data_IF_581877409053
#
_entry.id   IF_581877409053
#
_cell.length_a   1.000
_cell.length_b   1.000
_cell.length_c   1.000
_cell.angle_alpha   90.00
_cell.angle_beta   90.00
_cell.angle_gamma   90.00
#
_symmetry.space_group_name_H-M   'P 1'
#
loop_
_entity.id
_entity.type
_entity.pdbx_description
1 polymer ?
#
# COMPACT_ATOMS: atom_id res chain seq x y z
N UNK A 1 -40.23 -14.04 -24.74
CA UNK A 1 -38.27 -14.79 -24.77
C UNK A 1 -37.05 -13.61 -25.10
N UNK A 2 -37.18 -12.71 -25.44
CA UNK A 2 -36.21 -11.40 -25.34
C UNK A 2 -35.96 -10.85 -23.78
N UNK A 3 -36.66 -10.88 -23.25
CA UNK A 3 -37.22 -10.21 -22.30
C UNK A 3 -36.40 -10.95 -20.91
N UNK A 4 -36.93 -12.54 -20.82
CA UNK A 4 -36.32 -13.64 -20.20
C UNK A 4 -34.58 -13.45 -20.28
N UNK A 5 -34.24 -13.71 -21.32
CA UNK A 5 -32.52 -13.52 -21.58
C UNK A 5 -31.90 -12.42 -21.43
N UNK A 6 -32.48 -11.47 -21.10
CA UNK A 6 -31.70 -10.12 -20.95
C UNK A 6 -31.85 -9.66 -18.90
N UNK A 7 -33.08 -10.37 -19.02
CA UNK A 7 -32.74 -10.49 -16.79
C UNK A 7 -31.86 -11.33 -16.48
N UNK A 8 -31.28 -12.89 -17.23
CA UNK A 8 -30.73 -13.43 -16.75
C UNK A 8 -29.30 -13.01 -17.17
N UNK A 9 -29.34 -12.29 -18.23
CA UNK A 9 -27.75 -11.61 -18.92
C UNK A 9 -27.02 -10.54 -17.51
N UNK A 10 -28.18 -9.81 -17.14
CA UNK A 10 -28.06 -8.80 -16.20
C UNK A 10 -27.65 -8.82 -14.77
N UNK A 11 -28.73 -10.44 -14.39
CA UNK A 11 -27.67 -10.86 -13.09
C UNK A 11 -26.56 -11.68 -13.33
N UNK A 12 -25.75 -12.74 -14.74
CA UNK A 12 -24.94 -12.67 -15.10
C UNK A 12 -23.40 -11.84 -14.64
N UNK A 13 -24.02 -10.76 -15.67
CA UNK A 13 -23.06 -9.73 -15.56
C UNK A 13 -22.96 -8.79 -14.37
N UNK A 14 -23.66 -8.80 -13.04
CA UNK A 14 -23.49 -8.15 -11.79
C UNK A 14 -23.01 -8.93 -11.33
N UNK A 15 -23.01 -10.43 -11.07
CA UNK A 15 -21.90 -11.45 -10.62
C UNK A 15 -20.89 -11.29 -10.99
N UNK A 16 -20.54 -11.47 -11.97
CA UNK A 16 -18.88 -11.14 -12.52
C UNK A 16 -18.11 -10.14 -12.45
N UNK A 17 -19.34 -8.40 -11.96
CA UNK A 17 -18.42 -7.70 -11.94
C UNK A 17 -17.83 -7.67 -10.46
N UNK A 18 -18.38 -8.22 -9.08
CA UNK A 18 -18.52 -8.59 -8.30
C UNK A 18 -17.46 -9.33 -8.03
N UNK A 19 -17.58 -10.22 -8.36
CA UNK A 19 -16.71 -12.05 -8.53
C UNK A 19 -14.65 -11.40 -8.84
N UNK A 20 -14.98 -10.38 -10.52
CA UNK A 20 -13.67 -9.76 -10.59
C UNK A 20 -12.88 -9.53 -9.83
N UNK A 21 -12.93 -8.80 -9.07
CA UNK A 21 -12.00 -8.42 -7.86
C UNK A 21 -11.68 -8.65 -7.12
N UNK A 22 -12.55 -9.86 -6.65
CA UNK A 22 -12.01 -10.73 -5.31
C UNK A 22 -11.04 -11.71 -6.25
N UNK A 23 -11.13 -12.22 -7.17
CA UNK A 23 -10.40 -12.76 -7.70
C UNK A 23 -8.94 -12.61 -8.12
N UNK A 24 -9.07 -11.04 -8.25
CA UNK A 24 -7.85 -10.59 -8.02
C UNK A 24 -6.73 -10.40 -7.14
N UNK A 25 -7.47 -10.18 -6.01
CA UNK A 25 -6.97 -10.27 -4.91
C UNK A 25 -6.43 -11.09 -4.29
N UNK A 26 -7.32 -12.22 -4.58
CA UNK A 26 -6.74 -13.89 -4.83
C UNK A 26 -5.59 -14.16 -4.85
N UNK A 27 -5.55 -13.89 -6.54
CA UNK A 27 -4.24 -14.42 -7.16
C UNK A 27 -3.07 -13.42 -6.76
N UNK A 28 -3.19 -12.27 -6.30
CA UNK A 28 -2.06 -11.37 -6.04
C UNK A 28 -1.60 -11.75 -4.24
N UNK A 29 -2.46 -12.10 -3.64
CA UNK A 29 -2.48 -13.22 -2.34
C UNK A 29 -1.27 -14.29 -2.45
N UNK A 30 -1.98 -14.85 -3.39
CA UNK A 30 -1.73 -16.16 -3.69
C UNK A 30 -0.27 -16.16 -3.94
N UNK A 31 0.15 -15.56 -4.95
CA UNK A 31 1.88 -14.67 -4.99
C UNK A 31 2.86 -14.35 -4.46
N UNK A 32 2.17 -13.35 -3.64
CA UNK A 32 2.53 -13.15 -2.43
C UNK A 32 2.77 -13.97 -1.53
N UNK A 33 2.19 -14.81 -0.61
CA UNK A 33 2.28 -16.06 0.12
C UNK A 33 3.53 -17.25 -0.54
N UNK A 34 3.19 -17.24 -1.43
CA UNK A 34 4.59 -17.70 -1.95
C UNK A 34 5.89 -17.26 -2.69
N UNK A 35 5.62 -16.04 -2.58
CA UNK A 35 7.20 -15.25 -2.45
C UNK A 35 7.76 -14.95 -1.22
N UNK A 36 6.74 -14.93 -0.58
CA UNK A 36 7.17 -14.99 1.07
C UNK A 36 7.94 -16.59 1.33
N UNK A 37 6.98 -17.08 1.32
CA UNK A 37 7.75 -18.78 1.81
C UNK A 37 9.38 -18.65 0.95
N UNK A 38 9.15 -18.15 -0.31
CA UNK A 38 10.50 -18.34 -0.84
C UNK A 38 11.60 -18.02 -0.35
N UNK A 39 11.57 -16.67 -0.07
CA UNK A 39 12.34 -15.51 0.39
C UNK A 39 12.81 -16.52 1.59
N UNK A 40 11.86 -16.74 2.89
CA UNK A 40 12.28 -16.74 4.02
C UNK A 40 13.20 -18.46 3.93
N UNK A 41 12.47 -19.46 3.11
CA UNK A 41 13.70 -20.94 3.06
C UNK A 41 14.84 -20.02 2.08
N UNK A 42 15.17 -19.16 1.59
CA UNK A 42 16.27 -18.91 1.41
C UNK A 42 17.40 -18.34 2.44
N UNK A 43 16.51 -17.24 3.66
CA UNK A 43 16.95 -16.48 4.65
C UNK A 43 17.85 -17.76 5.25
N UNK A 44 17.28 -19.08 5.31
CA UNK A 44 17.87 -19.85 6.52
C UNK A 44 18.46 -20.99 5.72
N UNK A 45 18.76 -21.07 4.47
CA UNK A 45 19.52 -21.67 3.85
C UNK A 45 20.96 -20.89 3.53
N UNK A 46 21.07 -19.51 3.55
CA UNK A 46 21.93 -18.45 3.57
C UNK A 46 22.53 -18.85 5.14
N UNK A 47 21.93 -18.40 6.17
CA UNK A 47 22.00 -18.11 7.46
C UNK A 47 23.09 -19.57 8.22
N UNK A 48 22.43 -20.39 7.27
CA UNK A 48 23.52 -21.70 7.79
C UNK A 48 24.69 -22.14 7.30
N UNK A 49 24.88 -21.85 6.19
CA UNK A 49 25.78 -21.93 5.76
C UNK A 49 27.00 -20.72 6.12
N UNK A 50 26.66 -19.59 6.75
CA UNK A 50 27.58 -18.80 7.44
C UNK A 50 28.10 -19.22 9.01
N UNK A 51 29.02 -19.34 9.19
CA UNK A 51 30.28 -20.16 9.94
C UNK A 51 29.98 -18.83 11.19
N UNK A 52 30.13 -17.38 11.12
CA UNK A 52 29.93 -16.67 12.10
C UNK A 52 29.20 -15.81 12.44
N UNK A 53 28.37 -15.96 13.69
CA UNK A 53 27.36 -15.04 14.19
C UNK A 53 26.97 -13.67 13.87
N UNK A 54 28.18 -12.83 14.04
CA UNK A 54 28.12 -10.91 13.27
C UNK A 54 27.51 -11.41 11.25
N UNK A 55 27.88 -12.11 10.46
CA UNK A 55 27.62 -12.04 9.44
C UNK A 55 26.19 -12.57 9.21
N UNK A 56 26.06 -13.27 10.42
CA UNK A 56 24.18 -13.47 9.99
C UNK A 56 23.59 -12.46 10.86
N UNK A 57 24.15 -11.73 11.70
CA UNK A 57 23.17 -11.05 12.09
C UNK A 57 22.99 -9.74 11.13
N UNK A 58 24.54 -9.13 10.44
CA UNK A 58 24.04 -8.61 9.49
C UNK A 58 23.01 -8.59 7.90
N UNK A 59 23.30 -9.70 7.84
CA UNK A 59 22.26 -10.21 6.94
C UNK A 59 20.97 -10.60 7.53
N UNK A 60 20.56 -10.52 8.52
CA UNK A 60 19.08 -10.53 9.24
C UNK A 60 18.60 -9.10 8.90
N UNK A 61 19.98 -8.59 9.17
CA UNK A 61 19.97 -6.75 9.63
C UNK A 61 19.13 -6.11 8.08
N UNK A 62 19.76 -6.15 6.79
CA UNK A 62 19.76 -6.26 5.38
C UNK A 62 18.22 -6.81 5.19
N UNK A 63 17.85 -8.01 5.37
CA UNK A 63 16.71 -8.52 5.09
C UNK A 63 15.45 -8.34 5.41
N UNK A 64 15.73 -7.81 6.63
CA UNK A 64 14.40 -6.85 7.71
C UNK A 64 13.62 -5.67 6.27
N UNK A 65 12.90 -5.88 6.01
CA UNK A 65 12.42 -4.86 4.85
C UNK A 65 12.08 -3.80 5.82
N UNK A 66 13.45 -2.40 5.99
CA UNK A 66 13.09 -1.30 6.66
C UNK A 66 12.12 -0.79 6.13
N UNK A 67 10.89 -0.82 6.39
CA UNK A 67 9.47 -0.16 6.12
C UNK A 67 9.76 1.53 6.29
N UNK A 68 9.96 1.57 4.83
CA UNK A 68 10.66 3.42 4.57
C UNK A 68 9.49 4.05 5.19
N UNK A 69 9.38 4.90 5.96
CA UNK A 69 8.66 5.93 6.79
C UNK A 69 7.86 6.35 6.03
N UNK A 70 6.13 6.19 6.14
CA UNK A 70 5.71 6.66 5.27
C UNK A 70 5.28 7.94 5.59
N UNK A 71 5.86 8.96 4.44
CA UNK A 71 5.58 10.12 4.50
C UNK A 71 4.24 10.84 3.96
N UNK A 72 3.87 11.32 5.15
CA UNK A 72 2.85 11.79 5.14
C UNK A 72 2.48 13.05 4.77
N UNK A 73 3.70 13.58 4.58
CA UNK A 73 3.49 14.86 3.52
C UNK A 73 2.89 14.39 2.08
N UNK A 74 4.10 13.64 1.81
CA UNK A 74 3.92 13.21 -0.07
C UNK A 74 2.14 12.91 -0.24
N UNK A 75 1.54 11.80 0.92
CA UNK A 75 0.67 11.15 0.80
C UNK A 75 -0.44 12.29 1.08
N UNK A 76 -0.51 13.36 1.78
CA UNK A 76 -1.12 14.22 2.31
C UNK A 76 -1.64 15.27 1.08
N UNK A 77 -0.65 15.11 0.27
CA UNK A 77 -0.42 16.12 -0.80
C UNK A 77 -1.75 15.47 -2.08
N UNK A 78 -0.84 14.21 -2.41
CA UNK A 78 -1.67 13.73 -3.58
C UNK A 78 -3.06 13.01 -3.10
N UNK A 79 -3.34 13.20 -1.06
CA UNK A 79 -4.75 12.63 -1.18
C UNK A 79 -5.72 13.87 -1.31
N UNK A 80 -5.21 15.14 -1.24
CA UNK A 80 -6.14 16.62 -1.70
C UNK A 80 -6.13 16.56 -3.12
N UNK A 81 -5.49 16.30 -3.95
CA UNK A 81 -5.04 16.51 -5.64
C UNK A 81 -6.22 15.10 -5.90
N UNK A 82 -6.51 13.63 -5.24
CA UNK A 82 -7.68 13.19 -6.02
C UNK A 82 -8.39 13.83 -5.57
N UNK A 83 -8.91 13.95 -4.22
CA UNK A 83 -10.32 14.87 -3.85
C UNK A 83 -10.06 16.10 -4.65
N UNK A 84 -9.86 16.98 -4.81
CA UNK A 84 -10.12 17.46 -6.00
C UNK A 84 -10.19 17.38 -7.45
N UNK A 85 -9.63 16.33 -7.82
CA UNK A 85 -10.41 15.65 -9.16
C UNK A 85 -11.77 14.93 -9.06
N UNK A 86 -11.89 14.23 -7.96
CA UNK A 86 -13.47 13.69 -7.33
C UNK A 86 -14.41 14.78 -6.98
N UNK A 87 -13.77 16.25 -6.66
CA UNK A 87 -14.71 17.21 -6.58
C UNK A 87 -15.15 17.72 -7.89
N UNK A 88 -13.94 17.94 -8.48
CA UNK A 88 -14.51 18.50 -10.00
C UNK A 88 -15.17 17.43 -10.94
N UNK A 89 -15.09 16.51 -10.76
CA UNK A 89 -16.18 15.08 -11.40
C UNK A 89 -17.18 15.67 -11.52
N UNK A 90 -17.09 15.34 -9.92
CA UNK A 90 -18.79 15.45 -9.36
C UNK A 90 -19.14 16.95 -9.64
N UNK A 91 -18.56 17.79 -10.33
CA UNK A 91 -19.46 18.75 -10.42
C UNK A 91 -20.19 18.75 -11.97
N UNK A 92 -19.43 17.82 -12.90
CA UNK A 92 -20.09 17.89 -14.28
C UNK A 92 -21.15 16.57 -14.48
N UNK A 93 -21.24 15.94 -13.24
CA UNK A 93 -22.54 14.38 -13.79
C UNK A 93 -22.61 14.07 -12.15
N UNK A 94 -22.69 13.83 -11.18
CA UNK A 94 -22.96 13.37 -9.96
C UNK A 94 -22.87 13.69 -8.54
N UNK A 95 -24.06 14.06 -8.03
CA UNK A 95 -23.84 15.07 -6.78
C UNK A 95 -23.06 14.38 -5.96
N UNK A 96 -23.45 13.19 -5.58
CA UNK A 96 -22.98 12.48 -4.64
C UNK A 96 -21.02 12.56 -4.35
N UNK A 97 -20.41 12.87 -5.29
CA UNK A 97 -19.60 12.66 -6.10
C UNK A 97 -18.85 13.75 -5.54
N UNK A 98 -19.76 14.90 -5.66
CA UNK A 98 -19.03 16.17 -4.56
C UNK A 98 -18.90 15.98 -3.39
N UNK A 99 -19.69 15.10 -2.38
CA UNK A 99 -19.27 15.29 -1.45
C UNK A 99 -17.78 14.02 -1.02
N UNK A 100 -18.47 13.15 -1.72
CA UNK A 100 -16.83 12.38 -1.28
C UNK A 100 -15.57 12.90 -1.86
N UNK A 101 -15.74 14.10 -2.77
CA UNK A 101 -14.50 15.04 -3.27
C UNK A 101 -13.94 15.87 -2.03
N UNK A 102 -14.92 16.28 -0.96
CA UNK A 102 -14.66 17.03 -0.13
C UNK A 102 -14.65 16.90 0.57
N UNK A 103 -14.82 15.68 0.96
CA UNK A 103 -14.48 14.86 2.28
C UNK A 103 -12.57 13.87 1.77
N UNK A 104 -12.67 13.42 1.00
CA UNK A 104 -11.05 13.34 0.17
C UNK A 104 -10.01 14.24 0.92
N UNK A 105 -10.54 15.52 0.29
CA UNK A 105 -10.11 16.65 0.78
C UNK A 105 -9.18 17.09 2.04
N UNK A 106 -10.23 16.66 2.91
CA UNK A 106 -10.33 17.07 4.18
C UNK A 106 -9.52 15.68 5.16
N UNK A 107 -9.23 15.09 4.53
CA UNK A 107 -8.71 13.82 5.15
C UNK A 107 -6.87 13.84 4.69
N UNK A 108 -6.82 14.51 3.10
CA UNK A 108 -5.79 15.08 2.92
C UNK A 108 -4.80 16.30 3.73
N UNK A 109 -5.83 16.98 4.27
CA UNK A 109 -5.32 18.07 4.82
C UNK A 109 -5.10 17.69 6.23
N UNK A 110 -5.58 16.66 6.92
CA UNK A 110 -5.22 16.23 7.69
C UNK A 110 -3.70 15.28 8.01
N UNK A 111 -3.82 14.60 6.96
CA UNK A 111 -2.22 13.77 6.59
C UNK A 111 -1.35 14.71 6.12
N UNK A 112 -1.82 16.08 5.29
CA UNK A 112 -0.33 16.57 5.50
C UNK A 112 0.09 17.74 6.87
N UNK A 113 -0.50 18.04 7.44
CA UNK A 113 -0.83 18.36 8.97
C UNK A 113 0.30 17.03 9.72
N UNK A 114 -0.31 16.02 9.78
CA UNK A 114 0.38 14.65 10.48
C UNK A 114 1.91 14.71 10.06
N UNK A 115 2.09 15.35 8.29
CA UNK A 115 3.62 14.80 8.23
C UNK A 115 4.59 16.00 8.92
N UNK A 116 3.56 17.10 8.97
CA UNK A 116 5.07 18.16 9.79
C UNK A 116 4.53 18.37 11.24
N UNK A 117 3.36 17.63 11.80
CA UNK A 117 3.55 17.76 13.41
C UNK A 117 4.73 16.20 13.89
N UNK A 118 4.66 15.28 12.57
CA UNK A 118 5.50 13.69 13.03
C UNK A 118 6.84 13.90 11.99
N UNK A 119 7.41 14.55 11.64
CA UNK A 119 8.86 14.50 11.36
C UNK A 119 9.41 13.36 11.14
N UNK A 120 9.52 12.38 9.93
CA UNK A 120 10.02 11.35 9.88
C UNK A 120 11.76 11.49 9.98
N UNK A 121 12.50 12.52 10.04
CA UNK A 121 13.71 12.94 9.71
C UNK A 121 14.45 12.45 10.72
N UNK A 122 14.04 12.04 11.89
CA UNK A 122 14.61 11.65 13.20
C UNK A 122 14.80 10.32 13.14
N UNK A 123 14.10 9.18 12.24
CA UNK A 123 14.75 7.97 12.01
C UNK A 123 15.71 7.79 11.04
N UNK A 124 15.73 8.49 10.05
CA UNK A 124 16.88 8.84 9.49
C UNK A 124 17.92 9.27 9.60
N UNK A 125 18.43 10.31 10.27
CA UNK A 125 19.42 10.24 11.03
C UNK A 125 19.99 9.43 12.13
N UNK A 126 18.94 9.11 12.68
CA UNK A 126 19.27 7.65 13.92
C UNK A 126 19.80 6.95 13.39
N UNK A 127 19.06 6.48 12.51
CA UNK A 127 19.89 5.20 11.66
C UNK A 127 21.48 5.36 10.82
N UNK A 128 21.77 6.61 10.85
CA UNK A 128 22.88 6.92 10.06
C UNK A 128 23.79 7.16 10.98
N UNK A 129 23.37 7.57 12.38
CA UNK A 129 24.09 7.58 13.49
C UNK A 129 24.91 6.18 14.29
N UNK A 130 23.92 5.66 13.90
CA UNK A 130 24.04 4.04 14.52
C UNK A 130 25.22 3.37 13.55
N UNK A 131 25.00 3.16 12.75
CA UNK A 131 25.51 2.75 11.22
C UNK A 131 26.91 3.63 11.18
N UNK A 132 27.70 4.86 11.76
CA UNK A 132 28.96 5.44 12.29
C UNK A 132 29.07 4.61 13.24
N UNK A 133 28.75 4.54 14.16
CA UNK A 133 29.09 4.02 15.33
C UNK A 133 29.45 2.41 15.39
N UNK A 134 28.95 1.88 14.54
CA UNK A 134 28.98 0.29 14.43
C UNK A 134 30.36 -0.04 13.44
N UNK A 135 30.96 1.37 13.38
CA UNK A 135 32.14 1.04 12.60
C UNK A 135 33.30 1.74 13.29
#
# INVERSE_FOLDING_TARGET
MYDSLTGVMGVLTGWVAILMPVLLIWVIFYFSTKKDKEKYASMVEIAKNLEDPSDVEDLLENFKEKKKPIDYRRTGVITIFVGLGLLLFGLVNIAVLKGVGLLVICIGFGSLIAGYIYPNTSEEITNAVDAFEKK
#
